data_IF_000376303911
#
_entry.id   IF_000376303911
#
_cell.length_a   1.000
_cell.length_b   1.000
_cell.length_c   1.000
_cell.angle_alpha   90.00
_cell.angle_beta   90.00
_cell.angle_gamma   90.00
#
_symmetry.space_group_name_H-M   'P 1'
#
loop_
_entity.id
_entity.type
_entity.pdbx_description
1 polymer ?
#
# COMPACT_ATOMS: atom_id res chain seq x y z
N UNK A 1 0.58 12.49 -18.32
CA UNK A 1 1.00 12.37 -17.27
C UNK A 1 0.70 11.13 -16.70
N UNK A 2 1.75 10.22 -15.86
CA UNK A 2 1.12 9.57 -14.50
C UNK A 2 0.95 10.59 -13.86
N UNK A 3 -0.02 9.62 -12.32
CA UNK A 3 -1.20 10.56 -11.51
C UNK A 3 0.22 10.98 -10.58
N UNK A 4 1.49 9.78 -10.08
CA UNK A 4 2.50 10.17 -9.53
C UNK A 4 3.16 11.13 -9.55
N UNK A 5 3.60 11.63 -11.10
CA UNK A 5 4.57 12.66 -11.48
C UNK A 5 3.29 13.91 -11.60
N UNK A 6 2.07 13.66 -11.16
CA UNK A 6 0.76 15.05 -11.22
C UNK A 6 0.99 15.16 -9.72
N UNK A 7 1.11 14.35 -8.66
CA UNK A 7 0.63 14.88 -7.35
C UNK A 7 2.05 15.16 -6.75
N UNK A 8 3.39 14.69 -7.47
CA UNK A 8 4.78 15.32 -6.59
C UNK A 8 5.01 16.36 -7.36
N UNK A 9 4.64 17.51 -8.57
CA UNK A 9 4.85 18.57 -9.37
C UNK A 9 3.42 19.34 -8.67
N UNK A 10 2.23 19.07 -7.80
CA UNK A 10 1.65 19.78 -7.51
C UNK A 10 2.25 19.67 -5.55
N UNK A 11 2.96 19.00 -5.27
CA UNK A 11 3.26 19.08 -4.04
C UNK A 11 4.41 19.77 -3.60
N UNK A 12 5.55 19.66 -5.02
CA UNK A 12 6.71 20.60 -5.21
C UNK A 12 6.17 22.09 -5.32
N UNK A 13 4.82 22.30 -5.78
CA UNK A 13 4.31 23.83 -6.15
C UNK A 13 3.88 23.94 -5.02
N UNK A 14 2.91 23.07 -3.48
CA UNK A 14 2.51 23.60 -2.51
C UNK A 14 3.90 23.96 -1.46
N UNK A 15 5.02 22.95 -1.46
CA UNK A 15 6.23 23.16 -0.97
C UNK A 15 6.90 24.97 -0.77
N UNK A 16 6.89 25.10 -2.26
CA UNK A 16 7.13 26.78 -2.80
C UNK A 16 6.76 27.75 -2.31
N UNK A 17 5.14 27.75 -2.80
CA UNK A 17 4.29 28.49 -2.56
C UNK A 17 3.70 28.67 -1.09
N UNK A 18 3.83 27.69 -0.27
CA UNK A 18 2.93 28.00 0.97
C UNK A 18 3.23 28.81 2.05
N UNK A 19 4.18 29.03 1.76
CA UNK A 19 5.05 30.56 2.82
C UNK A 19 4.58 31.84 2.67
N UNK A 20 3.78 31.69 0.97
CA UNK A 20 3.39 33.29 0.65
C UNK A 20 1.99 33.32 0.41
N UNK A 21 0.95 31.68 0.62
CA UNK A 21 -0.29 32.40 0.81
C UNK A 21 -1.03 31.99 1.64
N UNK A 22 -1.70 33.37 1.46
CA UNK A 22 -2.54 33.70 3.24
C UNK A 22 -3.77 33.44 3.30
N UNK A 23 -4.51 33.22 2.09
CA UNK A 23 -6.08 33.85 2.01
C UNK A 23 -6.64 31.96 1.75
N UNK A 24 -7.87 31.51 2.16
CA UNK A 24 -8.11 30.01 1.36
C UNK A 24 -8.49 30.57 -0.06
N UNK A 25 -9.27 31.83 -0.57
CA UNK A 25 -9.08 32.11 -1.79
C UNK A 25 -8.02 31.49 -2.76
N UNK A 26 -6.80 32.25 -2.11
CA UNK A 26 -5.67 31.98 -2.85
C UNK A 26 -5.07 30.49 -2.62
N UNK A 27 -5.11 29.61 -1.49
CA UNK A 27 -5.50 28.23 -1.77
C UNK A 27 -6.13 27.67 -2.41
N UNK A 28 -7.24 28.10 -2.65
CA UNK A 28 -8.25 27.52 -3.97
C UNK A 28 -7.94 27.34 -5.45
N UNK A 29 -7.19 28.36 -5.65
CA UNK A 29 -6.79 29.16 -6.65
C UNK A 29 -5.13 28.26 -7.02
N UNK A 30 -3.90 28.23 -5.84
CA UNK A 30 -3.12 27.59 -5.90
C UNK A 30 -3.09 26.10 -6.01
N UNK A 31 -3.57 25.90 -5.12
CA UNK A 31 -3.47 24.24 -4.98
C UNK A 31 -4.61 23.76 -5.48
N UNK A 32 -5.71 23.61 -5.04
CA UNK A 32 -6.82 22.98 -5.12
C UNK A 32 -7.57 23.12 -6.50
N UNK A 33 -7.83 24.05 -7.07
CA UNK A 33 -7.89 23.92 -8.74
C UNK A 33 -7.02 23.16 -9.90
N UNK A 34 -5.90 23.14 -9.58
CA UNK A 34 -4.84 22.38 -9.61
C UNK A 34 -4.57 20.65 -9.90
N UNK A 35 -5.27 20.80 -8.20
CA UNK A 35 -5.08 19.51 -8.05
C UNK A 35 -6.73 18.62 -8.45
N UNK A 36 -7.89 19.13 -8.81
CA UNK A 36 -8.85 19.46 -9.88
C UNK A 36 -8.69 18.85 -10.78
N UNK A 37 -7.94 19.83 -11.81
CA UNK A 37 -7.50 19.73 -13.25
C UNK A 37 -6.47 18.05 -13.10
N UNK A 38 -5.35 18.65 -12.35
CA UNK A 38 -4.02 18.15 -13.24
C UNK A 38 -4.08 16.35 -12.63
N UNK A 39 -4.90 16.50 -11.65
CA UNK A 39 -4.64 15.30 -11.00
C UNK A 39 -5.98 14.62 -10.73
N UNK A 40 -7.08 14.94 -10.26
CA UNK A 40 -8.35 14.05 -10.54
C UNK A 40 -8.86 14.39 -12.06
N UNK A 41 -8.23 15.59 -13.05
CA UNK A 41 -8.24 15.15 -14.52
C UNK A 41 -9.88 16.15 -15.06
N UNK A 42 -10.65 16.49 -14.04
CA UNK A 42 -11.66 17.65 -14.49
C UNK A 42 -11.21 18.71 -15.00
N UNK A 43 -12.23 19.39 -15.78
CA UNK A 43 -12.05 20.60 -16.43
C UNK A 43 -12.42 21.58 -15.32
N UNK A 44 -11.61 22.20 -14.51
CA UNK A 44 -12.23 23.65 -13.58
C UNK A 44 -12.48 24.81 -13.94
N UNK A 45 -12.40 25.12 -15.57
CA UNK A 45 -12.63 25.86 -16.15
C UNK A 45 -14.32 25.60 -16.90
N UNK A 46 -14.91 24.17 -16.91
CA UNK A 46 -16.09 24.10 -17.40
C UNK A 46 -17.26 24.13 -16.46
N UNK A 47 -18.31 24.86 -16.34
CA UNK A 47 -18.84 24.65 -15.31
C UNK A 47 -20.08 23.81 -14.97
N UNK A 48 -19.90 22.80 -16.34
CA UNK A 48 -20.63 21.15 -16.74
C UNK A 48 -20.17 20.34 -15.72
N UNK A 49 -18.17 20.59 -15.37
CA UNK A 49 -17.92 19.75 -15.00
C UNK A 49 -17.31 19.44 -13.57
N UNK A 50 -17.15 21.24 -13.22
CA UNK A 50 -16.86 21.81 -11.81
C UNK A 50 -17.58 23.38 -11.34
N UNK A 51 -18.54 22.85 -10.48
CA UNK A 51 -19.44 23.77 -10.46
C UNK A 51 -18.88 25.10 -9.01
N UNK A 52 -18.24 25.93 -9.04
CA UNK A 52 -18.10 26.68 -7.91
C UNK A 52 -19.10 27.16 -6.92
N UNK A 53 -19.14 27.70 -5.73
CA UNK A 53 -19.98 28.14 -4.90
C UNK A 53 -21.06 27.01 -4.85
N UNK A 54 -21.41 26.21 -4.94
CA UNK A 54 -22.39 25.02 -5.41
C UNK A 54 -23.32 25.51 -4.10
N UNK A 55 -24.81 25.67 -4.49
CA UNK A 55 -25.61 25.92 -3.63
C UNK A 55 -26.84 24.33 -3.89
N UNK A 56 -27.97 23.90 -2.67
CA UNK A 56 -28.03 22.97 -2.94
C UNK A 56 -29.92 23.27 -2.94
N UNK A 57 -30.48 22.60 -3.57
CA UNK A 57 -32.18 23.50 -3.63
C UNK A 57 -32.75 23.14 -2.18
N UNK A 58 -32.04 22.00 -2.15
CA UNK A 58 -33.13 21.43 -0.19
C UNK A 58 -32.20 21.50 0.88
N UNK A 59 -32.57 21.13 1.96
CA UNK A 59 -32.00 20.72 2.75
C UNK A 59 -30.62 21.80 3.24
N UNK A 60 -30.49 22.95 2.87
CA UNK A 60 -29.33 23.65 3.38
C UNK A 60 -29.86 24.67 3.89
N UNK A 61 -28.86 25.43 5.15
CA UNK A 61 -29.24 27.17 5.23
C UNK A 61 -29.07 27.90 4.06
N UNK A 62 -30.30 28.83 4.25
CA UNK A 62 -30.47 30.23 3.05
C UNK A 62 -28.67 30.73 3.07
N UNK A 63 -27.78 30.94 1.52
CA UNK A 63 -26.68 31.19 1.87
C UNK A 63 -25.46 30.69 2.42
N UNK A 64 -25.53 29.49 2.45
CA UNK A 64 -24.52 28.16 2.41
C UNK A 64 -24.16 27.75 1.08
N UNK A 65 -23.03 27.67 0.95
CA UNK A 65 -22.83 27.20 -0.43
C UNK A 65 -21.16 26.28 -0.31
N UNK A 66 -21.46 25.02 -1.02
CA UNK A 66 -19.70 24.23 -1.30
C UNK A 66 -19.35 24.60 -2.02
N UNK A 67 -17.68 24.63 -1.61
CA UNK A 67 -17.08 25.06 -2.41
C UNK A 67 -16.46 24.77 -3.90
N UNK A 68 -16.89 23.56 -4.11
CA UNK A 68 -16.93 23.13 -5.44
C UNK A 68 -17.47 21.62 -5.46
N UNK A 69 -18.90 21.47 -6.46
CA UNK A 69 -19.15 20.47 -7.36
C UNK A 69 -18.76 20.01 -8.03
N UNK A 70 -18.13 18.84 -8.46
CA UNK A 70 -17.67 18.07 -9.01
C UNK A 70 -19.03 16.99 -10.34
N UNK A 71 -18.85 17.42 -11.19
CA UNK A 71 -20.04 16.35 -11.90
C UNK A 71 -19.44 15.52 -13.03
N UNK A 72 -20.26 14.48 -13.52
CA UNK A 72 -19.82 14.39 -14.99
C UNK A 72 -21.32 13.83 -15.23
N UNK A 73 -21.48 14.98 -16.50
CA UNK A 73 -23.27 14.78 -16.63
C UNK A 73 -23.71 15.49 -16.00
N UNK A 74 -24.57 14.64 -15.55
CA UNK A 74 -25.90 14.92 -14.28
C UNK A 74 -25.58 14.37 -12.81
N UNK A 75 -24.45 13.56 -12.60
CA UNK A 75 -24.12 12.68 -12.08
C UNK A 75 -23.14 13.34 -10.98
N UNK A 76 -23.34 14.00 -9.68
CA UNK A 76 -22.40 14.11 -8.98
C UNK A 76 -20.94 13.27 -8.45
N UNK A 77 -20.05 13.42 -8.80
CA UNK A 77 -18.98 12.34 -8.17
C UNK A 77 -18.32 12.99 -7.29
N UNK A 78 -18.17 14.44 -6.90
CA UNK A 78 -17.36 14.48 -5.51
C UNK A 78 -18.10 16.44 -4.98
N UNK A 79 -18.56 16.44 -3.65
CA UNK A 79 -18.56 17.55 -3.17
C UNK A 79 -17.18 18.15 -2.16
N UNK A 80 -16.53 19.16 -2.45
CA UNK A 80 -15.41 19.74 -2.13
C UNK A 80 -15.46 21.09 -1.46
N UNK A 81 -14.66 20.50 -0.24
CA UNK A 81 -14.73 21.80 0.57
C UNK A 81 -13.21 22.39 1.31
N UNK A 82 -12.96 23.47 0.96
CA UNK A 82 -11.62 24.29 1.23
C UNK A 82 -11.22 25.01 2.23
N UNK A 83 -10.22 24.75 2.78
CA UNK A 83 -9.53 25.44 3.84
C UNK A 83 -8.63 26.46 3.63
N UNK A 84 -7.93 27.29 4.26
CA UNK A 84 -6.85 27.94 4.15
C UNK A 84 -5.31 27.00 4.26
N UNK A 85 -4.73 27.32 3.47
CA UNK A 85 -3.39 26.17 3.34
C UNK A 85 -2.73 26.11 5.15
N UNK A 86 -2.58 25.74 6.34
CA UNK A 86 -1.80 25.29 7.32
C UNK A 86 -3.19 25.36 8.55
N UNK A 87 -3.97 25.40 8.22
CA UNK A 87 -5.32 25.29 9.14
C UNK A 87 -5.55 23.91 8.75
N UNK A 88 -5.71 23.30 10.04
CA UNK A 88 -5.88 21.92 10.82
C UNK A 88 -7.21 21.29 10.18
N UNK A 89 -7.42 20.31 9.66
CA UNK A 89 -8.48 19.81 9.31
C UNK A 89 -9.41 19.30 10.54
N UNK A 90 -10.42 18.94 10.30
CA UNK A 90 -11.34 18.69 11.40
C UNK A 90 -12.66 18.35 10.98
N UNK A 91 -13.47 17.75 11.54
CA UNK A 91 -14.77 17.28 11.73
C UNK A 91 -15.86 18.26 11.53
N UNK A 92 -15.74 19.46 12.18
CA UNK A 92 -16.22 20.76 12.66
C UNK A 92 -16.28 21.72 11.51
N UNK A 93 -15.01 21.57 10.31
CA UNK A 93 -14.55 22.30 9.37
C UNK A 93 -15.36 21.49 8.16
N UNK A 94 -15.92 20.03 8.48
CA UNK A 94 -16.75 19.25 7.70
C UNK A 94 -18.37 19.70 7.59
N UNK A 95 -18.81 20.40 8.43
CA UNK A 95 -20.13 20.93 9.27
C UNK A 95 -21.28 20.68 7.76
N UNK A 96 -20.58 21.72 7.02
CA UNK A 96 -21.32 22.57 5.95
C UNK A 96 -21.58 21.17 4.65
N UNK A 97 -20.13 20.31 4.70
CA UNK A 97 -19.69 19.30 3.95
C UNK A 97 -20.55 18.60 3.87
N UNK A 98 -21.15 18.11 5.73
CA UNK A 98 -21.99 17.34 5.58
C UNK A 98 -23.58 17.34 5.73
N UNK A 99 -23.47 18.72 5.59
CA UNK A 99 -24.93 18.94 5.12
C UNK A 99 -25.28 18.64 3.75
N UNK A 100 -24.38 19.17 2.80
CA UNK A 100 -24.55 19.25 1.81
C UNK A 100 -24.50 18.19 0.98
N UNK A 101 -23.44 17.25 1.38
CA UNK A 101 -23.76 15.29 1.26
C UNK A 101 -24.92 14.68 1.42
N UNK A 102 -25.51 15.33 2.33
CA UNK A 102 -26.94 14.79 2.67
C UNK A 102 -27.67 15.43 2.17
N UNK A 103 -28.06 16.07 1.56
CA UNK A 103 -28.79 16.95 0.89
C UNK A 103 -28.29 16.25 -0.92
N UNK A 104 -27.59 16.29 -1.48
CA UNK A 104 -27.85 15.44 -2.27
C UNK A 104 -27.06 14.09 -3.03
N UNK A 105 -27.53 13.59 -3.99
CA UNK A 105 -26.88 12.29 -4.14
C UNK A 105 -25.47 12.03 -4.44
N UNK A 106 -24.64 13.03 -3.97
CA UNK A 106 -23.18 12.41 -4.02
C UNK A 106 -22.62 11.20 -2.83
N UNK A 107 -22.05 10.43 -3.12
CA UNK A 107 -21.52 9.12 -2.25
C UNK A 107 -19.98 9.30 -1.93
N UNK A 108 -19.31 10.71 -2.40
CA UNK A 108 -17.69 11.06 -2.02
C UNK A 108 -17.72 12.64 -1.93
N UNK A 109 -17.03 12.72 -0.99
CA UNK A 109 -16.69 14.00 -0.34
C UNK A 109 -15.16 14.21 -0.24
N UNK A 110 -14.45 15.85 -0.49
CA UNK A 110 -13.29 15.75 0.32
C UNK A 110 -12.88 17.23 0.82
N UNK A 111 -12.50 17.07 1.99
CA UNK A 111 -12.49 18.30 2.85
C UNK A 111 -10.61 18.23 2.27
N UNK A 112 -10.35 19.61 1.83
CA UNK A 112 -8.88 19.85 1.84
C UNK A 112 -8.23 21.34 2.24
N UNK A 113 -6.97 21.70 3.03
CA UNK A 113 -6.66 22.98 2.56
C UNK A 113 -5.19 22.88 1.56
N UNK A 114 -5.71 22.51 0.95
CA UNK A 114 -4.43 22.34 -0.71
C UNK A 114 -3.00 21.72 -0.03
N UNK A 115 -3.05 21.22 1.17
CA UNK A 115 -1.63 20.34 1.39
C UNK A 115 -1.95 18.68 2.00
N UNK A 116 -3.17 18.88 2.41
CA UNK A 116 -4.04 17.53 2.85
C UNK A 116 -5.71 17.21 2.29
N UNK A 117 -5.57 16.31 1.39
CA UNK A 117 -7.18 16.07 1.32
C UNK A 117 -7.59 14.83 1.87
N UNK A 118 -8.41 15.02 2.61
CA UNK A 118 -9.00 14.08 2.92
C UNK A 118 -10.42 13.23 2.13
N UNK A 119 -10.56 12.44 1.86
CA UNK A 119 -11.67 11.44 1.24
C UNK A 119 -12.57 10.77 2.13
N UNK A 120 -13.93 11.44 2.13
CA UNK A 120 -14.85 10.75 2.91
C UNK A 120 -15.77 10.19 1.72
N UNK A 121 -16.82 8.90 2.41
CA UNK A 121 -18.00 8.48 1.72
C UNK A 121 -19.15 8.06 2.27
N UNK A 122 -19.74 7.74 1.94
CA UNK A 122 -21.03 7.03 2.65
C UNK A 122 -21.14 5.07 3.13
N UNK A 123 -20.06 4.99 3.82
CA UNK A 123 -19.80 3.35 4.05
C UNK A 123 -20.47 2.80 5.12
N UNK A 124 -21.21 3.37 6.28
CA UNK A 124 -22.20 2.97 7.27
C UNK A 124 -23.52 3.52 7.06
N UNK A 125 -23.69 4.37 6.45
CA UNK A 125 -25.18 4.59 6.50
C UNK A 125 -25.27 5.44 5.40
N UNK A 126 -26.53 4.79 4.26
CA UNK A 126 -26.68 5.58 3.21
C UNK A 126 -27.55 6.80 3.28
N UNK A 127 -26.95 8.05 2.78
CA UNK A 127 -27.27 9.25 2.88
C UNK A 127 -27.02 9.73 3.98
N UNK A 128 -25.74 9.10 4.15
CA UNK A 128 -24.64 10.01 5.68
C UNK A 128 -23.55 9.57 5.10
N UNK A 129 -22.41 10.79 5.15
CA UNK A 129 -21.38 10.91 5.28
C UNK A 129 -20.71 10.66 6.34
N UNK A 130 -19.68 9.77 6.37
CA UNK A 130 -18.92 9.04 7.49
C UNK A 130 -18.11 10.15 8.05
N UNK A 131 -18.07 9.39 9.76
CA UNK A 131 -17.40 10.54 10.15
C UNK A 131 -15.76 10.84 10.22
N UNK A 132 -15.44 9.89 9.32
CA UNK A 132 -13.86 9.64 9.27
C UNK A 132 -13.34 9.33 7.63
N UNK A 133 -12.33 10.05 7.45
CA UNK A 133 -11.98 9.83 5.90
C UNK A 133 -11.74 8.58 5.32
N UNK A 134 -12.16 7.49 4.76
CA UNK A 134 -11.75 6.50 4.06
C UNK A 134 -9.64 6.40 3.96
N UNK A 135 -9.70 7.66 2.35
CA UNK A 135 -8.25 7.71 2.35
C UNK A 135 -7.77 9.46 2.84
N UNK A 136 -6.74 9.12 3.17
CA UNK A 136 -5.94 10.87 3.35
C UNK A 136 -4.85 10.90 2.68
N UNK A 137 -4.48 11.42 2.18
CA UNK A 137 -3.20 12.21 0.57
C UNK A 137 -2.75 13.58 1.43
N UNK A 138 -1.51 13.44 1.85
CA UNK A 138 -0.59 14.53 2.31
C UNK A 138 0.20 14.75 1.28
N UNK A 139 0.37 15.75 0.73
CA UNK A 139 1.19 16.39 -0.21
C UNK A 139 2.90 16.54 0.20
N UNK A 140 2.99 17.34 1.68
CA UNK A 140 4.23 16.86 2.27
C UNK A 140 4.97 15.76 2.33
N UNK A 141 4.25 14.40 2.55
CA UNK A 141 4.66 13.58 2.82
C UNK A 141 3.95 12.23 2.36
N UNK A 142 4.07 11.98 0.90
CA UNK A 142 2.95 11.41 0.15
C UNK A 142 3.45 9.84 0.22
N UNK A 143 2.13 9.00 0.87
CA UNK A 143 2.40 7.75 0.79
C UNK A 143 1.92 6.98 -0.66
N UNK A 144 2.80 6.21 -1.36
CA UNK A 144 2.44 5.44 -3.00
C UNK A 144 2.26 4.35 -2.52
N UNK A 145 1.62 4.17 -1.79
CA UNK A 145 0.30 2.86 -1.10
C UNK A 145 -0.99 3.88 -1.70
N UNK A 146 -1.22 5.10 -1.66
CA UNK A 146 -2.75 5.88 -1.65
C UNK A 146 -2.59 5.82 -3.23
N UNK A 147 -1.57 6.29 -3.97
CA UNK A 147 -1.83 6.37 -5.64
C UNK A 147 -2.68 5.70 -6.63
N UNK A 148 -2.79 4.50 -6.09
CA UNK A 148 -3.67 3.04 -6.53
C UNK A 148 -5.27 3.71 -7.05
N UNK A 149 -5.40 3.73 -5.60
CA UNK A 149 -6.69 4.42 -4.36
C UNK A 149 -7.32 5.98 -5.02
N UNK A 150 -6.52 6.86 -5.19
CA UNK A 150 -6.58 8.10 -6.11
C UNK A 150 -6.81 8.00 -7.56
N UNK A 151 -6.00 7.21 -8.29
CA UNK A 151 -6.23 6.72 -9.71
C UNK A 151 -7.49 6.56 -10.01
N UNK A 152 -8.10 6.13 -9.03
CA UNK A 152 -9.96 5.46 -9.06
C UNK A 152 -10.97 6.71 -9.46
N UNK A 153 -10.33 7.88 -8.39
CA UNK A 153 -11.13 8.83 -8.32
C UNK A 153 -10.64 9.65 -9.33
N UNK A 154 -10.15 9.29 -10.58
CA UNK A 154 -9.54 10.57 -11.64
C UNK A 154 -10.39 10.49 -12.73
N UNK A 155 -10.92 11.36 -13.12
CA UNK A 155 -12.52 11.24 -14.04
C UNK A 155 -12.22 10.22 -15.53
N UNK A 156 -10.83 10.04 -15.83
CA UNK A 156 -10.93 8.58 -16.43
C UNK A 156 -11.38 7.13 -16.32
N UNK A 157 -11.46 6.71 -14.74
CA UNK A 157 -11.32 5.74 -14.01
C UNK A 157 -12.09 5.82 -12.88
N UNK A 158 -12.78 6.57 -12.93
CA UNK A 158 -14.35 7.15 -11.73
C UNK A 158 -15.23 5.84 -11.63
N UNK A 159 -15.50 5.21 -11.05
CA UNK A 159 -16.21 4.37 -10.59
C UNK A 159 -17.02 4.04 -9.46
N UNK A 160 -18.18 4.47 -9.09
CA UNK A 160 -18.23 4.35 -8.08
C UNK A 160 -18.89 2.89 -6.75
N UNK A 161 -18.92 2.30 -7.66
CA UNK A 161 -18.96 0.90 -7.01
C UNK A 161 -17.91 0.19 -6.52
N UNK A 162 -16.90 0.32 -7.37
CA UNK A 162 -14.67 -0.03 -7.25
C UNK A 162 -14.61 1.06 -5.86
N UNK A 163 -14.53 2.22 -6.08
CA UNK A 163 -14.23 3.39 -5.13
C UNK A 163 -14.86 3.04 -3.74
N UNK A 164 -16.34 2.31 -3.46
CA UNK A 164 -16.40 1.81 -2.56
C UNK A 164 -16.51 1.10 -1.75
N UNK A 165 -16.11 -0.12 -2.98
CA UNK A 165 -15.60 -1.60 -2.30
C UNK A 165 -13.81 -1.40 -1.77
N UNK A 166 -13.47 -0.46 -2.37
CA UNK A 166 -11.73 0.04 -2.18
C UNK A 166 -11.87 0.66 -0.45
N UNK A 167 -12.85 1.87 -0.75
CA UNK A 167 -13.06 2.66 0.82
C UNK A 167 -13.58 2.26 2.08
N UNK A 168 -14.23 0.90 1.89
CA UNK A 168 -14.32 0.00 2.94
C UNK A 168 -12.93 -0.73 3.17
N UNK A 169 -12.37 -1.44 2.55
CA UNK A 169 -11.05 -2.08 2.75
C UNK A 169 -10.21 -1.24 3.42
N UNK A 170 -9.86 -0.05 2.84
CA UNK A 170 -9.16 1.28 3.79
C UNK A 170 -9.29 1.00 4.82
N UNK A 171 -10.51 1.40 5.16
CA UNK A 171 -10.94 1.87 6.43
C UNK A 171 -11.04 1.02 7.05
N UNK A 172 -11.20 -0.19 6.68
CA UNK A 172 -11.56 -1.69 8.23
C UNK A 172 -9.66 -1.54 8.18
N UNK A 173 -8.93 -1.45 7.24
CA UNK A 173 -7.17 -1.45 7.27
C UNK A 173 -6.74 -0.16 8.25
N UNK A 174 -7.15 0.65 8.20
CA UNK A 174 -6.83 1.77 9.05
C UNK A 174 -7.14 1.79 10.85
N UNK A 175 -8.67 1.43 10.68
CA UNK A 175 -9.20 0.84 12.03
C UNK A 175 -8.41 -0.51 12.80
N UNK A 176 -7.87 -1.35 11.93
CA UNK A 176 -7.27 -2.71 12.21
C UNK A 176 -5.57 -2.02 12.56
N UNK A 177 -4.96 -1.24 11.91
CA UNK A 177 -3.94 -0.45 12.29
C UNK A 177 -3.85 0.37 14.06
N UNK A 178 -5.02 0.82 13.74
CA UNK A 178 -5.30 1.84 15.13
C UNK A 178 -5.32 1.25 16.07
N UNK A 179 -6.09 -0.01 16.05
CA UNK A 179 -6.33 -1.41 17.43
C UNK A 179 -5.29 -1.75 17.90
N UNK A 180 -4.21 -2.49 16.64
CA UNK A 180 -2.94 -3.36 16.62
C UNK A 180 -2.17 -1.86 17.71
N UNK A 181 -1.93 -0.97 17.10
CA UNK A 181 -0.89 0.09 17.70
C UNK A 181 -1.65 0.79 19.20
N UNK A 182 -2.94 0.85 19.71
CA UNK A 182 -3.33 0.73 21.01
C UNK A 182 -2.84 -0.30 21.25
N UNK A 183 -3.06 -1.56 21.34
CA UNK A 183 -2.87 -2.56 21.79
C UNK A 183 -1.39 -3.06 22.23
N UNK A 184 -0.46 -2.33 21.13
CA UNK A 184 0.84 -2.83 21.13
C UNK A 184 1.54 -1.73 22.51
N UNK A 185 0.60 -0.42 22.69
CA UNK A 185 1.47 0.50 23.49
C UNK A 185 0.72 0.15 24.81
N UNK A 186 -0.62 -0.06 24.90
CA UNK A 186 -1.33 -0.39 26.25
C UNK A 186 -2.45 -1.85 26.03
N UNK A 187 -1.69 -2.86 26.64
CA UNK A 187 -2.31 -3.77 25.75
C UNK A 187 -3.27 -3.94 26.85
N UNK A 188 -4.87 -4.30 26.12
CA UNK A 188 -5.68 -4.62 26.81
C UNK A 188 -5.92 -5.82 27.30
N UNK A 189 -6.41 -6.23 28.92
CA UNK A 189 -7.06 -7.16 29.62
C UNK A 189 -7.22 -8.71 28.67
N UNK A 190 -7.68 -8.35 27.01
CA UNK A 190 -8.75 -9.42 26.75
C UNK A 190 -7.28 -9.83 25.57
N UNK A 191 -6.99 -8.77 25.03
CA UNK A 191 -5.36 -8.91 24.35
C UNK A 191 -3.97 -9.81 25.12
N UNK A 192 -4.26 -9.65 26.05
CA UNK A 192 -3.09 -10.49 27.36
C UNK A 192 -3.48 -11.59 27.39
N UNK A 193 -5.09 -11.48 27.88
CA UNK A 193 -5.37 -13.40 27.79
C UNK A 193 -4.94 -13.85 26.59
N UNK A 194 -5.31 -13.78 25.86
CA UNK A 194 -5.27 -14.16 24.21
C UNK A 194 -3.96 -14.37 24.05
N UNK A 195 -3.14 -13.12 24.37
CA UNK A 195 -1.69 -13.63 23.73
C UNK A 195 -0.83 -14.91 24.96
N UNK A 196 -1.03 -14.93 26.41
CA UNK A 196 -1.08 -15.40 27.16
C UNK A 196 -1.44 -16.61 26.87
N UNK A 197 -2.68 -16.95 26.45
CA UNK A 197 -3.06 -18.42 26.20
C UNK A 197 -2.50 -19.22 25.28
N UNK A 198 -1.82 -18.58 24.31
CA UNK A 198 -0.95 -18.92 22.91
C UNK A 198 0.60 -19.42 23.91
N UNK A 199 0.85 -18.97 25.08
CA UNK A 199 2.31 -19.20 25.20
C UNK A 199 2.38 -20.33 26.73
N UNK A 200 1.52 -19.85 27.58
CA UNK A 200 0.95 -20.78 28.90
C UNK A 200 -0.28 -21.72 29.17
N UNK A 201 -0.20 -22.41 29.93
CA UNK A 201 -1.44 -22.71 30.28
C UNK A 201 -1.58 -22.44 31.81
N UNK A 202 -1.34 -21.72 32.44
CA UNK A 202 -1.37 -21.03 33.80
C UNK A 202 -2.76 -20.07 33.70
N UNK A 203 -3.65 -20.16 34.83
CA UNK A 203 -4.55 -19.48 34.79
C UNK A 203 -4.42 -18.61 35.14
N UNK A 204 -5.10 -17.50 34.16
CA UNK A 204 -5.13 -16.09 34.35
C UNK A 204 -6.30 -15.38 35.26
N UNK A 205 -4.97 -15.08 36.72
CA UNK A 205 -5.41 -14.68 37.85
C UNK A 205 -5.02 -13.37 37.71
N UNK A 206 -5.93 -12.39 38.81
CA UNK A 206 -5.69 -11.00 38.96
C UNK A 206 -4.23 -10.97 38.82
N UNK A 207 -3.17 -11.44 39.31
CA UNK A 207 -1.82 -10.98 39.94
C UNK A 207 -0.80 -11.31 38.58
N UNK A 208 -1.23 -12.96 37.76
CA UNK A 208 -0.71 -13.47 36.85
C UNK A 208 -1.45 -12.16 35.48
N UNK A 209 -2.60 -11.87 35.49
CA UNK A 209 -2.91 -11.01 34.30
C UNK A 209 -1.81 -9.73 34.44
N UNK A 210 -2.19 -8.96 35.25
CA UNK A 210 -1.06 -8.00 35.71
C UNK A 210 0.34 -8.07 35.51
N UNK A 211 1.03 -9.11 35.67
CA UNK A 211 2.59 -9.44 35.25
C UNK A 211 2.96 -9.94 33.70
N UNK A 212 1.74 -10.72 33.42
CA UNK A 212 1.71 -10.81 31.92
C UNK A 212 1.31 -9.33 31.01
N UNK A 213 0.41 -8.93 31.82
CA UNK A 213 0.35 -7.07 30.80
C UNK A 213 1.64 -6.26 30.69
N UNK A 214 2.52 -6.51 31.82
CA UNK A 214 3.96 -5.94 31.82
C UNK A 214 5.11 -6.80 30.61
N UNK A 215 4.79 -7.40 30.53
CA UNK A 215 5.86 -8.56 29.75
C UNK A 215 5.11 -8.48 28.63
N UNK A 216 3.89 -8.28 28.45
CA UNK A 216 3.67 -7.82 26.45
C UNK A 216 3.62 -6.50 26.44
N UNK A 217 3.74 -5.28 27.03
CA UNK A 217 4.00 -4.15 27.02
C UNK A 217 5.65 -4.20 26.72
N UNK A 218 6.88 -4.96 27.14
CA UNK A 218 7.79 -4.98 27.34
C UNK A 218 8.11 -5.64 25.86
N UNK A 219 7.91 -6.79 25.61
CA UNK A 219 7.99 -7.45 24.52
C UNK A 219 7.49 -6.73 22.90
N UNK A 220 6.44 -6.16 23.33
CA UNK A 220 5.74 -4.84 21.97
C UNK A 220 6.76 -4.29 21.87
N UNK A 221 7.42 -3.31 22.79
CA UNK A 221 8.50 -2.60 22.99
C UNK A 221 9.71 -2.47 22.13
N UNK A 222 10.13 -3.95 22.50
CA UNK A 222 11.01 -4.49 22.06
C UNK A 222 10.76 -4.68 20.66
N UNK A 223 10.03 -5.49 20.24
CA UNK A 223 9.81 -5.66 18.96
C UNK A 223 9.47 -4.42 17.90
N UNK A 224 8.64 -3.46 18.10
CA UNK A 224 9.32 -2.07 17.63
C UNK A 224 10.26 -1.40 17.30
N UNK A 225 11.09 -1.62 18.19
CA UNK A 225 12.45 -0.96 18.38
C UNK A 225 13.65 -1.64 17.67
N UNK A 226 13.18 -3.41 17.94
CA UNK A 226 14.01 -4.36 17.00
C UNK A 226 13.89 -4.08 15.43
N UNK A 227 12.85 -3.72 14.81
CA UNK A 227 12.03 -3.63 13.49
C UNK A 227 12.18 -2.25 13.08
N UNK A 228 12.57 -1.18 14.01
CA UNK A 228 12.94 -0.18 13.33
C UNK A 228 14.30 -0.11 13.37
N UNK A 229 15.13 -0.38 13.98
CA UNK A 229 16.49 -0.88 13.80
C UNK A 229 17.03 -1.66 12.95
N UNK A 230 16.01 -3.20 12.10
CA UNK A 230 16.51 -3.17 11.58
C UNK A 230 16.50 -3.13 9.75
N UNK A 231 15.10 -1.74 10.09
CA UNK A 231 14.74 -0.80 8.69
C UNK A 231 16.27 0.19 8.62
N UNK A 232 16.34 1.02 9.80
CA UNK A 232 17.38 1.86 9.60
C UNK A 232 18.76 1.16 9.00
N UNK A 233 19.28 -0.46 9.42
CA UNK A 233 20.51 -1.16 9.11
C UNK A 233 20.10 -1.01 7.33
N UNK A 234 19.38 -1.65 7.03
CA UNK A 234 18.76 -1.98 5.86
C UNK A 234 19.22 -0.42 4.68
N UNK A 235 18.73 0.44 5.19
CA UNK A 235 18.91 2.27 4.53
C UNK A 235 19.99 2.10 4.60
N UNK A 236 20.86 1.95 5.68
CA UNK A 236 22.48 2.72 6.23
C UNK A 236 23.23 2.10 4.90
N UNK A 237 23.00 0.67 4.99
CA UNK A 237 23.76 -0.18 4.18
C UNK A 237 23.77 0.06 2.49
N UNK A 238 22.59 1.78 2.29
CA UNK A 238 22.34 1.93 0.79
C UNK A 238 23.40 2.60 0.33
N UNK A 239 24.22 3.73 1.93
CA UNK A 239 24.44 4.80 1.23
C UNK A 239 25.78 4.60 1.39
N UNK A 240 26.63 3.13 1.91
CA UNK A 240 28.01 3.13 1.82
C UNK A 240 28.53 2.50 0.13
N UNK A 241 28.06 3.12 -0.61
CA UNK A 241 28.62 2.44 -2.22
C UNK A 241 29.68 3.80 -2.35
N UNK A 242 31.34 3.40 -2.10
CA UNK A 242 32.29 4.29 -2.44
C UNK A 242 31.97 4.54 -4.26
N UNK A 243 31.78 5.89 -4.81
CA UNK A 243 32.05 5.83 -5.80
C UNK A 243 33.47 6.28 -5.95
N UNK A 244 33.65 5.14 -6.53
CA UNK A 244 35.12 5.02 -7.27
C UNK A 244 35.57 4.49 -8.77
N UNK A 245 36.49 5.32 -9.66
CA UNK A 245 36.62 5.29 -11.45
C UNK A 245 36.63 3.71 -11.33
N UNK A 246 36.71 3.26 -12.47
CA UNK A 246 37.17 2.11 -13.35
C UNK A 246 39.30 2.36 -13.48
N UNK A 247 39.64 1.92 -13.81
CA UNK A 247 40.41 1.52 -15.08
C UNK A 247 40.16 -0.36 -15.89
N UNK A 248 40.17 -0.94 -16.23
CA UNK A 248 40.89 -1.88 -17.29
C UNK A 248 41.02 -2.96 -16.66
N UNK A 249 40.40 -3.87 -17.73
CA UNK A 249 41.04 -5.69 -17.97
C UNK A 249 42.34 -6.08 -18.12
N UNK A 250 43.28 -7.02 -17.56
CA UNK A 250 42.19 -7.95 -18.63
C UNK A 250 42.47 -9.69 -18.33
N UNK A 251 41.46 -10.83 -18.33
CA UNK A 251 41.88 -11.72 -19.00
C UNK A 251 42.17 -13.19 -17.70
N UNK A 252 41.80 -14.49 -18.14
CA UNK A 252 41.89 -15.85 -18.09
C UNK A 252 41.73 -16.45 -17.06
N UNK A 253 40.55 -17.32 -17.29
CA UNK A 253 40.69 -18.73 -17.02
C UNK A 253 40.56 -19.60 -15.76
N UNK A 254 40.37 -20.33 -14.94
CA UNK A 254 40.38 -21.84 -14.84
C UNK A 254 38.94 -22.15 -14.49
N UNK A 255 38.81 -23.40 -15.15
CA UNK A 255 38.04 -24.81 -14.37
C UNK A 255 37.97 -25.58 -13.41
N UNK A 256 36.90 -25.53 -12.74
CA UNK A 256 37.41 -26.34 -11.62
C UNK A 256 35.32 -26.51 -10.99
N UNK A 257 35.34 -28.16 -11.83
CA UNK A 257 34.03 -28.79 -11.78
C UNK A 257 33.86 -29.28 -10.20
N UNK A 258 33.34 -29.17 -9.61
CA UNK A 258 32.74 -29.95 -8.14
C UNK A 258 31.11 -29.82 -8.16
N UNK A 259 30.45 -31.12 -8.98
CA UNK A 259 29.64 -31.76 -8.13
C UNK A 259 28.85 -32.33 -6.82
N UNK A 260 28.32 -31.90 -6.26
CA UNK A 260 27.55 -31.58 -5.41
C UNK A 260 26.10 -32.49 -5.30
N UNK A 261 26.03 -33.77 -4.72
CA UNK A 261 24.97 -34.15 -4.94
C UNK A 261 24.13 -33.31 -3.84
N UNK A 262 22.53 -33.83 -3.97
CA UNK A 262 21.37 -33.14 -3.00
C UNK A 262 21.60 -33.75 -1.65
N UNK A 263 21.40 -32.82 -1.06
CA UNK A 263 21.08 -32.99 0.23
C UNK A 263 19.72 -33.14 0.67
N UNK A 264 19.21 -34.38 1.29
CA UNK A 264 17.42 -34.20 1.53
C UNK A 264 17.52 -33.75 3.11
N UNK A 265 16.63 -32.26 3.45
CA UNK A 265 16.50 -32.14 4.53
C UNK A 265 15.05 -32.25 4.67
N UNK A 266 15.08 -32.92 5.36
CA UNK A 266 13.31 -33.43 6.31
C UNK A 266 12.81 -31.67 6.56
N UNK A 267 11.48 -31.88 6.56
CA UNK A 267 10.30 -30.54 7.09
C UNK A 267 10.05 -30.83 8.83
N UNK A 268 11.21 -29.97 9.26
CA UNK A 268 10.46 -29.56 10.79
C UNK A 268 11.21 -28.26 11.61
N UNK A 269 10.55 -27.45 12.34
CA UNK A 269 10.85 -26.51 12.71
C UNK A 269 10.75 -25.11 12.33
N UNK A 270 9.59 -24.54 12.48
CA UNK A 270 9.95 -23.15 12.56
C UNK A 270 10.87 -22.10 12.83
N UNK A 271 11.73 -21.75 12.19
CA UNK A 271 13.17 -21.37 12.52
C UNK A 271 13.29 -19.74 12.00
N UNK A 272 12.21 -18.60 12.14
CA UNK A 272 12.38 -17.36 12.10
C UNK A 272 12.88 -16.83 10.62
N UNK A 273 12.72 -17.52 9.76
CA UNK A 273 12.52 -17.35 8.36
C UNK A 273 11.53 -16.29 7.63
N UNK A 274 12.10 -14.93 7.14
CA UNK A 274 11.06 -13.68 6.78
C UNK A 274 11.24 -13.84 5.53
N UNK A 275 9.99 -14.16 4.73
CA UNK A 275 9.86 -14.03 3.28
C UNK A 275 10.24 -12.12 3.29
N UNK A 276 10.91 -11.74 2.59
CA UNK A 276 11.02 -10.77 1.92
C UNK A 276 10.19 -10.05 1.17
N UNK A 277 10.10 -8.69 1.02
CA UNK A 277 8.89 -8.11 -0.27
C UNK A 277 9.33 -8.52 -1.56
N UNK A 278 10.60 -8.41 -1.94
CA UNK A 278 10.72 -8.69 -3.28
C UNK A 278 10.69 -10.14 -3.71
N UNK A 279 10.39 -11.21 -2.75
CA UNK A 279 10.39 -12.29 -2.60
C UNK A 279 8.75 -12.50 -2.77
N UNK A 280 7.84 -11.94 -2.20
CA UNK A 280 6.63 -11.38 -2.27
C UNK A 280 6.16 -10.95 -3.72
N UNK A 281 6.73 -9.90 -4.43
CA UNK A 281 6.69 -9.38 -5.56
C UNK A 281 7.07 -10.50 -6.45
N UNK A 282 7.93 -11.31 -6.65
CA UNK A 282 8.87 -12.04 -6.91
C UNK A 282 7.68 -13.52 -7.33
N UNK A 283 7.26 -13.84 -6.48
CA UNK A 283 6.17 -14.73 -6.32
C UNK A 283 5.14 -14.41 -6.87
N UNK A 284 4.60 -13.35 -7.06
CA UNK A 284 3.10 -12.52 -7.22
C UNK A 284 3.62 -12.46 -8.94
N UNK A 285 4.53 -12.10 -9.35
CA UNK A 285 4.71 -12.36 -10.48
C UNK A 285 4.81 -13.81 -11.22
N UNK A 286 5.53 -14.61 -10.60
CA UNK A 286 5.41 -16.53 -11.03
C UNK A 286 4.28 -16.71 -10.92
N UNK A 287 3.33 -16.46 -9.96
CA UNK A 287 2.10 -16.82 -10.12
C UNK A 287 0.62 -16.44 -11.58
N UNK A 288 1.07 -15.00 -11.64
CA UNK A 288 0.41 -14.46 -12.44
C UNK A 288 0.44 -15.10 -13.86
N UNK A 289 1.87 -15.38 -13.84
CA UNK A 289 2.67 -15.86 -15.36
C UNK A 289 1.50 -17.23 -15.08
N UNK A 290 1.85 -18.29 -14.53
CA UNK A 290 1.41 -19.36 -14.06
C UNK A 290 0.04 -19.77 -14.43
N UNK A 291 -0.73 -18.66 -13.87
CA UNK A 291 -2.40 -18.79 -14.04
C UNK A 291 -3.15 -18.72 -15.26
N UNK A 292 -2.33 -18.72 -16.35
CA UNK A 292 -2.79 -19.18 -17.85
C UNK A 292 -2.66 -20.76 -17.73
N UNK A 293 -1.99 -21.39 -16.91
CA UNK A 293 -2.13 -23.01 -17.45
C UNK A 293 -2.54 -23.32 -16.06
N UNK A 294 -2.79 -23.00 -14.55
CA UNK A 294 -3.72 -24.19 -13.79
C UNK A 294 -3.74 -22.75 -12.47
N UNK A 295 -4.72 -23.28 -11.87
CA UNK A 295 -5.74 -22.25 -10.68
C UNK A 295 -4.39 -21.46 -10.22
N UNK A 296 -4.63 -20.17 -9.68
CA UNK A 296 -4.06 -19.74 -8.93
C UNK A 296 -3.36 -19.78 -7.60
N UNK A 297 -4.31 -20.66 -6.90
CA UNK A 297 -4.65 -21.44 -5.71
C UNK A 297 -3.64 -22.52 -5.80
N UNK A 298 -3.26 -22.85 -7.17
CA UNK A 298 -2.83 -24.04 -6.92
C UNK A 298 -0.78 -23.91 -7.31
N UNK A 299 -0.49 -22.73 -6.86
CA UNK A 299 0.90 -22.02 -7.43
C UNK A 299 1.43 -21.50 -5.85
N UNK A 300 1.95 -22.13 -4.97
CA UNK A 300 2.36 -21.85 -3.25
C UNK A 300 3.48 -21.21 -3.48
N UNK A 301 3.88 -20.66 -2.30
CA UNK A 301 5.31 -20.01 -1.88
C UNK A 301 5.95 -20.81 -0.64
N UNK A 302 6.96 -21.14 -0.80
CA UNK A 302 7.46 -22.05 0.58
C UNK A 302 9.10 -21.31 0.71
N UNK A 303 9.38 -20.58 1.68
CA UNK A 303 10.67 -19.99 2.12
C UNK A 303 11.50 -20.82 3.07
N UNK A 304 12.44 -21.05 2.61
CA UNK A 304 13.41 -21.35 3.58
C UNK A 304 14.79 -20.50 3.68
N UNK A 305 16.08 -20.88 3.99
CA UNK A 305 17.23 -20.40 4.44
C UNK A 305 18.24 -19.43 3.61
N UNK A 306 17.84 -20.17 2.62
CA UNK A 306 18.52 -19.63 1.59
C UNK A 306 17.64 -19.27 0.18
N UNK A 307 16.57 -19.44 0.05
CA UNK A 307 15.93 -19.56 -0.96
C UNK A 307 14.32 -19.53 -0.79
N UNK A 308 13.84 -18.74 -1.65
CA UNK A 308 12.21 -19.10 -1.37
C UNK A 308 11.98 -19.75 -2.83
N UNK A 309 10.97 -21.41 -2.60
CA UNK A 309 10.16 -21.62 -3.17
C UNK A 309 9.42 -21.60 -3.72
N UNK A 310 9.14 -21.86 -4.80
CA UNK A 310 7.75 -21.34 -5.60
C UNK A 310 7.29 -23.49 -6.08
N UNK A 311 6.26 -23.93 -5.53
CA UNK A 311 5.91 -24.89 -5.58
C UNK A 311 4.40 -25.14 -6.76
N UNK A 312 4.37 -26.23 -7.05
CA UNK A 312 2.67 -27.03 -7.31
C UNK A 312 2.28 -27.50 -6.42
N UNK A 313 0.93 -26.97 -6.61
CA UNK A 313 0.41 -27.49 -5.45
C UNK A 313 0.82 -28.05 -3.74
N UNK A 314 1.84 -27.31 -3.29
CA UNK A 314 1.84 -26.99 -1.54
C UNK A 314 3.47 -29.01 -2.07
N UNK A 315 3.92 -28.54 -3.03
CA UNK A 315 4.34 -30.31 -3.17
C UNK A 315 6.21 -30.03 -3.12
N UNK A 316 7.16 -30.40 -2.61
CA UNK A 316 8.39 -30.48 -2.56
C UNK A 316 9.01 -30.62 -4.16
N UNK A 317 8.58 -32.44 -4.25
CA UNK A 317 8.65 -32.95 -5.37
C UNK A 317 8.78 -32.19 -6.95
N UNK A 318 7.55 -31.19 -6.26
CA UNK A 318 6.99 -30.55 -7.86
C UNK A 318 7.56 -29.05 -7.68
N UNK A 319 9.09 -28.62 -7.82
CA UNK A 319 9.02 -27.15 -7.94
C UNK A 319 9.35 -26.57 -9.05
N UNK A 320 8.50 -25.26 -9.26
CA UNK A 320 8.05 -24.26 -10.38
C UNK A 320 9.80 -23.21 -10.55
N UNK A 321 9.69 -22.72 -9.26
CA UNK A 321 11.21 -21.94 -9.00
C UNK A 321 11.90 -21.91 -7.92
N UNK A 322 12.83 -21.07 -7.63
CA UNK A 322 13.35 -20.71 -6.54
C UNK A 322 14.09 -19.18 -6.99
N UNK A 323 13.75 -18.52 -5.58
CA UNK A 323 14.09 -17.22 -6.05
C UNK A 323 15.49 -17.07 -4.77
N UNK A 324 16.32 -16.16 -5.55
CA UNK A 324 17.32 -16.12 -4.34
C UNK A 324 18.04 -14.41 -4.63
N UNK A 325 17.43 -14.21 -3.53
CA UNK A 325 17.16 -12.78 -3.44
C UNK A 325 18.14 -12.06 -2.26
N UNK A 326 18.66 -13.21 -1.40
CA UNK A 326 19.61 -12.78 -0.17
C UNK A 326 20.98 -12.36 -0.96
N UNK A 327 21.39 -12.64 -1.69
CA UNK A 327 22.22 -12.37 -2.38
C UNK A 327 22.60 -10.97 -3.51
N UNK A 328 23.84 -10.68 -3.62
CA UNK A 328 24.61 -9.25 -3.80
C UNK A 328 23.83 -9.12 -5.64
N UNK A 329 23.90 -10.26 -6.25
CA UNK A 329 23.04 -10.05 -7.73
C UNK A 329 21.86 -11.09 -6.86
N UNK A 330 20.24 -10.73 -7.40
CA UNK A 330 19.11 -11.36 -7.58
C UNK A 330 19.46 -12.37 -8.62
N UNK A 331 18.66 -13.77 -8.18
CA UNK A 331 18.81 -14.55 -9.04
C UNK A 331 17.15 -15.09 -8.86
N UNK A 332 16.67 -15.99 -10.36
CA UNK A 332 15.56 -17.08 -9.99
C UNK A 332 16.20 -18.26 -10.92
N UNK A 333 16.02 -19.35 -10.29
CA UNK A 333 16.16 -21.19 -10.90
C UNK A 333 15.21 -21.47 -11.04
N UNK A 334 14.65 -21.68 -12.77
CA UNK A 334 13.61 -22.65 -13.13
C UNK A 334 14.20 -24.00 -13.05
N UNK A 335 13.04 -24.73 -12.97
CA UNK A 335 13.08 -26.25 -13.13
C UNK A 335 12.79 -26.41 -14.82
N UNK A 336 13.41 -27.46 -15.48
CA UNK A 336 13.10 -27.91 -16.11
C UNK A 336 12.71 -29.45 -16.44
N UNK A 337 11.24 -29.93 -17.07
CA UNK A 337 10.79 -31.14 -16.87
C UNK A 337 11.75 -32.72 -15.99
N UNK A 338 13.06 -32.36 -16.79
CA UNK A 338 13.92 -33.13 -16.16
C UNK A 338 14.38 -32.83 -14.69
N UNK A 339 13.64 -31.63 -14.13
CA UNK A 339 13.83 -31.42 -12.58
C UNK A 339 15.28 -30.80 -12.63
N UNK A 340 15.76 -30.22 -13.47
CA UNK A 340 17.19 -29.52 -13.31
C UNK A 340 16.83 -28.05 -13.33
N UNK A 341 17.72 -27.49 -11.95
CA UNK A 341 17.29 -26.26 -12.18
C UNK A 341 18.05 -25.14 -12.90
N UNK A 342 17.63 -24.11 -13.89
CA UNK A 342 18.34 -23.10 -14.49
C UNK A 342 18.50 -22.00 -14.13
N UNK A 343 19.73 -21.46 -13.87
CA UNK A 343 19.92 -20.26 -13.17
C UNK A 343 19.69 -19.15 -14.16
N UNK A 344 19.22 -18.16 -13.57
CA UNK A 344 19.16 -16.48 -14.36
C UNK A 344 19.34 -15.44 -13.61
N UNK A 345 20.18 -14.30 -14.00
CA UNK A 345 20.53 -13.06 -13.13
C UNK A 345 19.38 -12.65 -13.42
N UNK A 346 19.27 -11.47 -12.23
CA UNK A 346 18.15 -10.11 -12.43
C UNK A 346 18.69 -9.02 -11.91
N UNK A 347 18.00 -8.39 -12.56
CA UNK A 347 19.03 -6.91 -12.58
C UNK A 347 17.46 -6.05 -11.60
N UNK A 348 16.32 -6.49 -11.67
CA UNK A 348 15.19 -6.04 -11.05
C UNK A 348 14.44 -7.05 -10.91
N UNK A 349 13.51 -7.33 -9.64
CA UNK A 349 12.29 -8.02 -9.93
C UNK A 349 11.41 -8.45 -10.95
N UNK A 350 11.20 -7.40 -11.74
CA UNK A 350 10.23 -7.30 -12.67
C UNK A 350 11.03 -8.22 -13.94
N UNK A 351 12.48 -8.36 -14.41
CA UNK A 351 13.14 -9.22 -15.07
C UNK A 351 12.04 -10.75 -15.10
N UNK A 352 11.66 -11.33 -13.94
CA UNK A 352 10.77 -12.75 -14.06
C UNK A 352 9.81 -12.79 -15.25
N UNK A 353 9.33 -11.51 -15.90
CA UNK A 353 8.63 -11.62 -17.17
C UNK A 353 9.33 -12.04 -18.03
N UNK A 354 10.75 -11.84 -18.50
CA UNK A 354 11.51 -12.14 -19.68
C UNK A 354 11.30 -13.99 -19.61
N UNK A 355 10.99 -14.64 -18.64
CA UNK A 355 11.41 -16.36 -18.37
C UNK A 355 9.71 -16.54 -18.69
N UNK A 356 8.72 -15.76 -19.07
CA UNK A 356 7.31 -16.20 -18.69
C UNK A 356 6.81 -17.61 -19.23
N UNK A 357 7.48 -18.05 -20.53
CA UNK A 357 7.49 -18.93 -21.26
C UNK A 357 8.30 -20.33 -20.91
N UNK A 358 9.54 -20.21 -19.87
CA UNK A 358 10.00 -21.19 -19.22
C UNK A 358 8.92 -21.72 -17.81
N UNK A 359 8.57 -20.69 -16.99
CA UNK A 359 7.87 -21.07 -16.01
C UNK A 359 6.29 -21.45 -16.70
N UNK A 360 5.84 -21.57 -17.55
CA UNK A 360 4.55 -21.80 -18.32
C UNK A 360 4.90 -23.40 -18.57
N UNK A 361 5.98 -23.31 -19.43
CA UNK A 361 6.28 -24.71 -19.60
C UNK A 361 6.35 -25.62 -19.18
N UNK A 362 7.16 -25.10 -17.55
CA UNK A 362 7.02 -26.14 -16.51
C UNK A 362 6.05 -26.46 -16.14
N UNK A 363 4.89 -25.38 -15.70
CA UNK A 363 3.90 -25.94 -14.99
C UNK A 363 2.77 -26.97 -15.56
N UNK A 364 2.99 -26.38 -17.07
CA UNK A 364 2.43 -27.50 -17.76
C UNK A 364 3.04 -29.03 -17.96
N UNK A 365 4.14 -29.47 -17.40
CA UNK A 365 5.15 -30.62 -17.11
C UNK A 365 4.23 -31.15 -15.56
N UNK A 366 3.21 -30.46 -15.38
CA UNK A 366 2.83 -31.22 -13.99
C UNK A 366 1.09 -31.84 -14.67
N UNK A 367 0.80 -31.29 -15.04
CA UNK A 367 -0.56 -31.68 -15.64
C UNK A 367 -0.98 -32.97 -16.85
#
# INVERSE_FOLDING_TARGET
MSIAQSIETLAAKVKDLKPIIETEEATKTAFIIPFISTVLGYDATDPREVIPEYTADIGVKKGEKVDFAIKAGEDFRFLIECKKIGEPLSIDHAKQLIRYFNATDTEFAILTNGEVYEFYAQLDAVNRMDERPFMTIDLSNIDPRVLPYLEMCTKSKFDSDTITTNAEQLKYIAEIKKLLSGFLKEPSPEWVKFIASKITSKRMTAQNLEAFTMLVATASSQLLKDEANRRLRSAQDYDDSPTTAMPEQPSQASTADTTISPVQEEPGADNGIITTDEEIEGYSIIRAICCSEVPATDVVIRDAKSYCAILYKDNNRKPIARLYFDRKTPRIGIFDADKKEHMHDLNVVADIYGFADELRARVKSFL
#
